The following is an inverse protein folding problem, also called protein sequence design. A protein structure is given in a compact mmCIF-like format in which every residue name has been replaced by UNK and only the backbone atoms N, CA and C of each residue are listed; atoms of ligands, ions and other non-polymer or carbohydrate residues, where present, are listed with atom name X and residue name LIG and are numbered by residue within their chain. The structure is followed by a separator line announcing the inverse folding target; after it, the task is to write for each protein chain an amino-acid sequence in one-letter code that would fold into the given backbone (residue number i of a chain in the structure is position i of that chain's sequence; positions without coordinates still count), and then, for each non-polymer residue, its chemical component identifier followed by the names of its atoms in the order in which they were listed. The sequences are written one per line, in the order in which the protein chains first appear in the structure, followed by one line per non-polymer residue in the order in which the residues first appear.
data_IF_922471616392
#
_entry.id   IF_922471616392
#
_cell.length_a   1.000
_cell.length_b   1.000
_cell.length_c   1.000
_cell.angle_alpha   90.00
_cell.angle_beta   90.00
_cell.angle_gamma   90.00
#
_symmetry.space_group_name_H-M   'P 1'
#
loop_
_entity.id
_entity.type
_entity.pdbx_description
1 polymer ?
#
# COMPACT_ATOMS: atom_id res chain seq x y z
N UNK A 1 -0.25 5.54 1.84
CA UNK A 1 0.67 6.90 2.39
C UNK A 1 -0.11 7.83 3.65
N UNK A 2 -1.06 8.60 3.51
CA UNK A 2 -1.48 9.64 4.12
C UNK A 2 -1.34 9.09 5.76
N UNK A 3 -2.35 7.73 5.75
CA UNK A 3 -3.05 6.94 6.98
C UNK A 3 -1.54 6.46 7.57
N UNK A 4 -0.69 5.58 6.77
CA UNK A 4 0.69 5.34 7.21
C UNK A 4 1.23 6.43 7.84
N UNK A 5 1.50 7.62 7.21
CA UNK A 5 2.53 8.98 7.78
C UNK A 5 1.77 8.84 9.36
N UNK A 6 0.40 9.27 9.09
CA UNK A 6 -0.26 9.48 10.90
C UNK A 6 0.06 8.07 12.07
N UNK A 7 -0.03 6.89 11.06
CA UNK A 7 -0.05 5.70 12.55
C UNK A 7 1.84 6.00 12.79
N UNK A 8 2.52 5.91 11.78
CA UNK A 8 4.10 6.16 12.34
C UNK A 8 4.69 7.12 13.23
N UNK A 9 3.44 7.94 13.29
CA UNK A 9 3.77 9.03 14.72
C UNK A 9 3.28 7.82 16.05
N UNK A 10 2.63 7.48 15.96
CA UNK A 10 2.79 6.49 17.59
C UNK A 10 4.03 5.58 17.15
N UNK A 11 4.68 5.41 18.61
CA UNK A 11 5.74 4.33 18.72
C UNK A 11 5.74 2.60 18.32
N UNK A 12 4.25 2.74 18.59
CA UNK A 12 3.91 0.98 18.43
C UNK A 12 4.31 0.56 16.97
N UNK A 13 3.88 1.43 15.98
CA UNK A 13 4.34 1.69 14.31
C UNK A 13 5.89 1.59 14.04
N UNK A 14 6.13 0.66 13.04
CA UNK A 14 7.00 1.08 12.70
C UNK A 14 7.21 0.23 11.09
N UNK A 15 7.73 1.62 10.30
CA UNK A 15 7.75 1.92 8.54
C UNK A 15 8.18 0.45 8.28
N UNK A 16 8.16 -0.30 7.39
CA UNK A 16 8.83 -1.10 6.38
C UNK A 16 9.91 -0.67 5.40
N UNK A 17 10.98 -0.62 5.71
CA UNK A 17 11.86 -0.23 4.17
C UNK A 17 12.13 -0.82 3.06
N UNK A 18 11.36 -0.70 2.17
CA UNK A 18 11.65 -1.94 1.20
C UNK A 18 12.98 -1.65 0.42
N UNK A 19 13.78 -2.56 -0.08
CA UNK A 19 14.90 -2.35 -1.00
C UNK A 19 14.74 -2.29 -2.38
N UNK A 20 15.37 -1.15 -2.90
CA UNK A 20 15.66 -1.50 -4.82
C UNK A 20 16.91 -0.93 -5.08
N UNK A 21 16.94 -1.78 -6.33
CA UNK A 21 17.80 -1.37 -7.13
C UNK A 21 18.41 0.19 -8.08
N UNK A 22 17.19 0.25 -7.94
CA UNK A 22 16.95 1.67 -8.30
C UNK A 22 17.89 3.08 -7.71
N UNK A 23 18.64 4.02 -8.92
CA UNK A 23 18.86 4.79 -8.05
C UNK A 23 18.22 5.79 -6.98
N UNK A 24 18.83 6.32 -6.22
CA UNK A 24 17.96 7.66 -5.35
C UNK A 24 17.64 8.55 -6.42
N UNK A 25 15.90 9.11 -6.06
CA UNK A 25 15.50 10.27 -6.70
C UNK A 25 15.58 11.46 -5.80
N UNK A 26 15.65 12.56 -6.63
CA UNK A 26 15.21 14.22 -6.12
C UNK A 26 14.31 14.34 -6.05
N UNK A 27 13.00 14.46 -5.00
CA UNK A 27 11.98 15.27 -5.33
C UNK A 27 11.75 16.38 -4.50
N UNK A 28 11.19 17.12 -5.67
CA UNK A 28 11.40 18.63 -4.86
C UNK A 28 12.15 18.84 -3.88
N UNK A 29 13.32 18.91 -4.68
CA UNK A 29 14.52 19.39 -4.19
C UNK A 29 15.31 18.55 -2.89
N UNK A 30 14.35 17.42 -2.74
CA UNK A 30 14.60 17.03 -1.13
C UNK A 30 15.76 15.20 -2.00
N UNK A 31 17.06 14.97 -1.58
CA UNK A 31 17.10 13.56 -2.24
C UNK A 31 16.60 12.21 -1.35
N UNK A 32 15.99 11.30 -2.16
CA UNK A 32 15.94 10.08 -1.16
C UNK A 32 16.77 9.37 -0.81
N UNK A 33 16.82 9.10 0.86
CA UNK A 33 17.45 8.92 1.89
C UNK A 33 17.43 7.22 2.30
N UNK A 34 18.84 6.52 2.28
CA UNK A 34 18.97 5.07 2.41
C UNK A 34 18.82 4.72 3.44
N UNK A 35 18.06 3.27 3.79
CA UNK A 35 17.32 3.05 4.82
C UNK A 35 16.28 4.13 5.61
N UNK A 36 15.67 4.64 4.92
CA UNK A 36 14.76 5.96 5.18
C UNK A 36 13.33 5.77 3.95
N UNK A 37 13.70 6.06 2.52
CA UNK A 37 12.50 6.18 1.96
C UNK A 37 12.60 4.59 1.03
N UNK A 38 14.36 4.05 0.69
CA UNK A 38 14.39 2.32 0.28
C UNK A 38 16.12 1.81 1.20
N UNK A 39 15.87 0.46 1.06
CA UNK A 39 17.44 0.39 1.18
C UNK A 39 18.01 0.47 -0.22
N UNK A 40 18.77 1.29 -0.60
CA UNK A 40 19.30 1.13 -2.10
C UNK A 40 20.58 0.45 -1.96
N UNK A 41 20.07 -0.76 -2.87
CA UNK A 41 21.61 -1.57 -3.67
C UNK A 41 21.29 -2.22 -4.61
N UNK A 42 22.77 -2.58 -4.78
CA UNK A 42 22.93 -2.51 -6.67
C UNK A 42 22.54 -4.27 -6.36
N UNK A 43 22.71 -4.29 -7.83
CA UNK A 43 22.08 -5.60 -8.75
C UNK A 43 22.46 -6.89 -7.99
N UNK A 44 23.81 -7.22 -7.82
CA UNK A 44 24.19 -7.90 -7.80
C UNK A 44 23.84 -8.39 -5.84
N UNK A 45 23.91 -7.87 -5.06
CA UNK A 45 23.24 -7.73 -3.80
C UNK A 45 21.64 -8.08 -3.96
N UNK A 46 21.05 -7.61 -4.42
CA UNK A 46 19.44 -8.11 -4.78
C UNK A 46 19.54 -9.38 -5.68
N UNK A 47 20.61 -9.86 -6.46
CA UNK A 47 20.34 -11.42 -6.86
C UNK A 47 20.70 -12.20 -5.67
N UNK A 48 21.80 -11.75 -5.01
CA UNK A 48 22.00 -12.94 -3.63
C UNK A 48 20.75 -12.97 -2.82
N UNK A 49 20.19 -11.80 -2.66
CA UNK A 49 19.17 -11.73 -1.23
C UNK A 49 17.74 -12.26 -2.23
N UNK A 50 17.53 -12.92 -3.52
CA UNK A 50 16.88 -13.41 -3.67
C UNK A 50 16.78 -14.86 -3.66
N UNK A 51 18.32 -15.07 -3.95
CA UNK A 51 18.87 -16.92 -3.95
C UNK A 51 18.92 -17.62 -2.67
N UNK A 52 18.88 -16.54 -1.85
CA UNK A 52 18.95 -16.76 -0.34
C UNK A 52 17.37 -16.74 0.28
N UNK A 53 16.80 -16.58 -0.64
CA UNK A 53 15.43 -16.48 0.23
C UNK A 53 15.00 -15.36 1.21
N UNK A 54 15.82 -14.01 0.86
CA UNK A 54 15.88 -13.04 1.92
C UNK A 54 15.05 -12.12 1.98
N UNK A 55 13.67 -12.18 0.76
CA UNK A 55 12.80 -11.20 0.45
C UNK A 55 11.54 -12.05 0.80
N UNK A 56 10.32 -11.65 1.39
CA UNK A 56 9.53 -11.74 1.52
C UNK A 56 8.56 -11.45 0.10
N UNK A 57 8.34 -10.49 -0.74
CA UNK A 57 7.94 -10.35 -1.73
C UNK A 57 9.49 -8.93 -2.52
N UNK A 58 9.43 -10.04 -3.66
CA UNK A 58 9.90 -8.71 -5.04
C UNK A 58 9.45 -9.00 -6.27
N UNK A 59 9.82 -7.36 -7.07
CA UNK A 59 9.32 -7.66 -8.25
C UNK A 59 10.37 -7.13 -9.08
N UNK A 60 10.34 -7.22 -10.18
CA UNK A 60 11.00 -6.83 -11.18
C UNK A 60 10.14 -5.58 -12.23
N UNK A 61 10.57 -4.07 -11.84
CA UNK A 61 9.72 -3.32 -13.11
C UNK A 61 10.80 -2.43 -12.98
N UNK A 62 10.46 -2.54 -15.05
CA UNK A 62 11.05 -1.57 -15.74
C UNK A 62 12.80 -1.89 -15.43
N UNK A 63 13.10 -2.98 -15.68
CA UNK A 63 14.65 -3.19 -15.04
C UNK A 63 15.43 -2.77 -13.56
N UNK A 64 14.59 -2.55 -12.64
CA UNK A 64 14.76 -2.33 -11.45
C UNK A 64 14.21 -3.53 -10.27
N UNK A 65 14.55 -4.00 -9.64
CA UNK A 65 14.22 -4.78 -8.30
C UNK A 65 13.59 -3.58 -7.33
N UNK A 66 12.56 -4.05 -6.69
CA UNK A 66 11.60 -3.38 -5.19
C UNK A 66 11.49 -4.95 -4.83
N UNK A 67 11.91 -4.59 -3.06
CA UNK A 67 11.38 -5.95 -2.70
C UNK A 67 11.47 -5.95 -1.02
N UNK A 68 10.65 -6.30 -0.48
CA UNK A 68 10.50 -6.48 1.10
C UNK A 68 11.23 -7.64 1.72
N UNK A 69 12.55 -7.07 2.75
CA UNK A 69 13.31 -8.45 3.51
C UNK A 69 12.65 -8.83 4.64
N UNK A 70 12.80 -10.36 4.87
CA UNK A 70 12.42 -10.61 5.88
C UNK A 70 12.98 -9.86 7.30
N UNK A 71 14.40 -9.39 7.05
CA UNK A 71 15.07 -8.68 7.87
C UNK A 71 13.93 -7.74 8.27
N UNK A 72 13.80 -6.80 7.80
CA UNK A 72 13.01 -5.53 8.11
C UNK A 72 11.73 -6.13 9.39
N UNK A 73 10.49 -7.08 8.44
CA UNK A 73 9.74 -7.68 9.55
C UNK A 73 10.44 -7.80 10.94
N UNK A 74 11.19 -8.76 10.94
CA UNK A 74 12.30 -9.08 12.11
C UNK A 74 12.42 -8.33 13.12
N UNK A 75 13.51 -7.11 12.63
CA UNK A 75 13.52 -5.60 13.13
C UNK A 75 12.16 -5.55 13.66
N UNK A 76 11.22 -5.05 13.23
CA UNK A 76 9.95 -4.65 13.86
C UNK A 76 9.51 -5.72 14.85
N UNK A 77 9.26 -6.90 14.80
CA UNK A 77 9.56 -7.60 15.89
C UNK A 77 10.10 -7.78 16.90
N UNK A 78 11.42 -7.44 16.80
CA UNK A 78 12.08 -7.34 17.80
C UNK A 78 12.18 -6.54 18.62
N UNK A 79 11.48 -5.11 17.90
CA UNK A 79 11.25 -3.67 18.81
C UNK A 79 10.15 -3.96 19.20
N UNK A 80 9.25 -5.04 19.46
CA UNK A 80 7.65 -5.09 19.94
C UNK A 80 6.74 -3.87 19.05
N UNK A 81 7.16 -3.89 17.90
CA UNK A 81 6.50 -2.96 17.27
C UNK A 81 5.88 -3.68 15.84
N UNK A 82 4.28 -3.02 15.73
CA UNK A 82 4.13 -3.24 14.32
C UNK A 82 4.19 -3.01 13.08
N UNK A 83 4.57 -3.78 12.26
CA UNK A 83 5.51 -3.60 10.88
C UNK A 83 4.34 -3.14 10.22
N UNK A 84 4.33 -1.89 9.44
CA UNK A 84 3.50 -1.47 8.34
C UNK A 84 3.99 -1.00 6.87
N UNK A 85 3.53 -1.14 6.02
CA UNK A 85 3.62 -1.13 4.99
C UNK A 85 3.01 -0.34 3.38
N UNK A 86 3.01 -0.09 2.32
CA UNK A 86 2.29 0.44 1.21
C UNK A 86 2.56 -1.04 0.03
N UNK A 87 1.48 -1.71 -0.35
CA UNK A 87 2.11 -2.43 -1.27
C UNK A 87 0.73 -2.72 -2.22
N UNK A 88 0.86 -2.43 -3.36
CA UNK A 88 0.00 -3.41 -4.18
C UNK A 88 -0.74 -4.83 -4.11
N UNK A 89 -2.12 -4.75 -4.48
CA UNK A 89 -3.00 -5.85 -4.68
C UNK A 89 -2.18 -7.41 -4.49
N UNK A 90 -1.06 -6.92 -5.42
CA UNK A 90 -0.31 -8.20 -5.81
C UNK A 90 0.79 -8.80 -4.79
N UNK A 91 1.23 -7.62 -3.88
CA UNK A 91 2.25 -7.67 -2.52
C UNK A 91 1.32 -8.20 -2.03
N UNK A 92 0.52 -7.97 -1.62
CA UNK A 92 -0.77 -8.36 -0.39
C UNK A 92 -1.04 -9.90 -0.47
N UNK A 93 -1.04 -10.20 -1.76
CA UNK A 93 -1.70 -11.79 -2.15
C UNK A 93 0.12 -12.37 -1.57
N UNK A 94 1.43 -12.05 -2.06
CA UNK A 94 2.45 -12.87 -1.54
C UNK A 94 2.63 -12.82 0.11
N UNK A 95 2.18 -11.69 0.66
CA UNK A 95 1.84 -11.52 2.00
C UNK A 95 1.17 -12.48 2.59
N UNK A 96 -0.42 -12.67 2.50
CA UNK A 96 -1.04 -13.78 2.98
C UNK A 96 -0.50 -15.38 2.40
N UNK A 97 0.53 -15.25 1.74
CA UNK A 97 0.79 -16.61 1.81
C UNK A 97 2.08 -17.21 2.46
N UNK A 98 2.96 -15.72 2.52
CA UNK A 98 4.14 -16.02 3.44
C UNK A 98 4.12 -15.45 4.66
N UNK A 99 3.15 -14.57 5.24
CA UNK A 99 2.80 -14.05 6.67
C UNK A 99 1.54 -14.21 6.58
N UNK A 100 0.73 -14.95 7.01
CA UNK A 100 -1.00 -15.26 7.22
C UNK A 100 -1.48 -14.43 8.39
N UNK A 101 -0.32 -13.89 9.27
CA UNK A 101 -1.07 -13.60 10.43
C UNK A 101 -0.70 -11.82 10.10
N UNK A 102 -0.67 -11.40 8.63
CA UNK A 102 -0.57 -10.13 7.87
C UNK A 102 -1.98 -9.64 8.18
N UNK A 103 -2.49 -8.21 8.49
CA UNK A 103 -3.76 -7.48 8.31
C UNK A 103 -3.51 -6.96 7.19
N UNK A 104 -4.60 -6.96 6.02
CA UNK A 104 -4.53 -6.77 4.87
C UNK A 104 -5.51 -5.24 5.00
N UNK A 105 -5.41 -4.36 4.59
CA UNK A 105 -6.50 -2.74 4.71
C UNK A 105 -6.21 -2.58 3.10
N UNK A 106 -8.02 -2.45 2.79
CA UNK A 106 -7.80 -2.01 1.53
C UNK A 106 -8.31 -0.39 1.42
N UNK A 107 -7.99 0.86 1.34
CA UNK A 107 -8.66 1.80 1.36
C UNK A 107 -9.35 2.44 0.55
N UNK A 108 -10.48 3.12 0.50
CA UNK A 108 -11.48 2.93 -0.46
C UNK A 108 -11.90 5.13 -0.51
N UNK A 109 -12.25 5.63 -1.37
CA UNK A 109 -12.62 6.97 -1.34
C UNK A 109 -14.01 6.85 -1.13
N UNK A 110 -15.33 7.70 -0.87
CA UNK A 110 -16.70 7.45 -0.77
C UNK A 110 -17.17 7.45 -1.90
N UNK A 111 -16.44 7.63 -3.00
CA UNK A 111 -17.36 8.00 -4.69
C UNK A 111 -15.92 8.19 -5.50
N UNK A 112 -16.83 8.25 -6.66
CA UNK A 112 -15.80 8.24 -8.01
C UNK A 112 -15.43 9.94 -8.51
N UNK A 113 -15.91 10.57 -7.79
CA UNK A 113 -15.58 12.09 -8.06
C UNK A 113 -15.08 12.09 -6.99
N UNK A 114 -14.27 12.16 -5.55
CA UNK A 114 -13.31 12.51 -4.54
C UNK A 114 -12.28 11.70 -5.25
N UNK A 115 -12.68 10.30 -5.93
CA UNK A 115 -11.08 9.08 -6.42
C UNK A 115 -10.72 10.53 -7.67
N UNK A 116 -11.19 10.62 -8.62
CA UNK A 116 -10.97 11.42 -9.56
C UNK A 116 -10.17 12.89 -9.12
N UNK A 117 -10.27 13.60 -8.25
CA UNK A 117 -10.52 15.14 -7.72
C UNK A 117 -9.06 14.45 -6.96
N UNK A 118 -8.99 13.82 -6.32
CA UNK A 118 -7.48 13.01 -5.08
C UNK A 118 -6.99 12.67 -6.30
N UNK A 119 -6.74 12.06 -6.99
CA UNK A 119 -6.19 11.33 -8.63
C UNK A 119 -5.44 12.97 -9.13
N UNK A 120 -6.43 13.84 -9.77
CA UNK A 120 -5.84 14.56 -10.60
C UNK A 120 -4.82 16.02 -9.48
N UNK A 121 -4.92 15.93 -8.44
CA UNK A 121 -4.29 16.39 -7.37
C UNK A 121 -2.19 16.33 -7.52
N UNK A 122 -2.46 14.88 -8.03
CA UNK A 122 -0.69 13.80 -8.25
C UNK A 122 -0.44 14.92 -9.31
N UNK A 123 -0.55 15.34 -10.11
CA UNK A 123 -0.06 15.78 -11.68
C UNK A 123 -0.15 17.18 -11.27
N UNK A 124 0.80 17.84 -12.15
CA UNK A 124 1.15 19.00 -12.21
C UNK A 124 0.12 19.71 -13.46
N UNK A 125 -0.04 18.90 -13.94
CA UNK A 125 -0.98 20.10 -15.45
C UNK A 125 -2.33 18.95 -15.90
N UNK A 126 -3.27 19.60 -15.91
CA UNK A 126 -4.30 18.21 -17.01
C UNK A 126 -3.40 17.79 -17.61
N UNK A 127 -2.94 17.78 -18.78
CA UNK A 127 -2.36 16.91 -20.04
C UNK A 127 -1.45 15.46 -19.11
N UNK A 128 -0.96 16.04 -18.26
CA UNK A 128 -0.21 14.90 -17.51
C UNK A 128 -1.32 13.77 -17.04
N UNK A 129 -2.60 14.54 -16.21
CA UNK A 129 -3.39 13.63 -16.04
C UNK A 129 -4.02 12.36 -16.75
N UNK A 130 -4.00 13.78 -18.02
CA UNK A 130 -5.21 12.94 -19.30
C UNK A 130 -4.12 11.84 -19.99
N UNK A 131 -2.69 11.95 -20.26
CA UNK A 131 -2.05 10.85 -20.23
C UNK A 131 -1.83 9.66 -19.69
N UNK A 132 -1.58 9.79 -17.92
CA UNK A 132 -2.16 8.43 -17.53
C UNK A 132 -3.15 8.10 -16.85
N UNK A 133 -4.55 8.29 -17.33
CA UNK A 133 -5.76 8.81 -17.36
C UNK A 133 -6.04 6.99 -17.41
N UNK A 134 -5.84 6.78 -18.45
CA UNK A 134 -6.33 5.36 -18.75
C UNK A 134 -5.96 4.04 -17.76
N UNK A 135 -4.29 4.44 -18.11
CA UNK A 135 -3.67 3.60 -17.18
C UNK A 135 -4.01 3.62 -15.53
N UNK A 136 -4.66 4.84 -15.03
CA UNK A 136 -4.94 4.85 -13.97
C UNK A 136 -6.30 4.29 -13.54
N UNK A 137 -6.97 4.16 -14.67
CA UNK A 137 -8.43 3.89 -14.88
C UNK A 137 -8.09 2.37 -14.46
N UNK A 138 -7.97 1.98 -15.77
CA UNK A 138 -7.35 0.46 -15.87
C UNK A 138 -7.35 -0.54 -14.19
N UNK A 139 -6.26 0.31 -13.70
CA UNK A 139 -5.58 -0.44 -12.49
C UNK A 139 -6.72 0.03 -11.23
N UNK A 140 -7.49 0.79 -10.91
CA UNK A 140 -8.21 1.47 -10.10
C UNK A 140 -9.35 -0.03 -10.47
N UNK A 141 -9.91 0.01 -11.36
CA UNK A 141 -10.71 -1.57 -11.84
C UNK A 141 -10.66 -2.65 -11.45
N UNK A 142 -9.45 -3.32 -11.73
CA UNK A 142 -8.28 -4.36 -11.26
C UNK A 142 -8.22 -4.61 -9.61
N UNK A 143 -7.84 -3.67 -9.32
CA UNK A 143 -7.30 -3.49 -7.84
C UNK A 143 -8.75 -3.81 -7.25
N UNK A 144 -9.68 -3.16 -7.12
CA UNK A 144 -11.39 -2.95 -6.54
C UNK A 144 -12.08 -4.20 -7.00
N UNK A 145 -11.91 -4.80 -8.08
CA UNK A 145 -12.17 -5.95 -8.36
C UNK A 145 -11.99 -6.77 -7.25
N UNK A 146 -10.63 -7.06 -7.58
CA UNK A 146 -9.91 -8.29 -7.07
C UNK A 146 -9.71 -8.14 -5.47
N UNK A 147 -9.96 -6.67 -4.31
CA UNK A 147 -10.32 -6.84 -3.52
C UNK A 147 -11.37 -6.95 -2.43
N UNK A 148 -12.51 -6.38 -3.46
CA UNK A 148 -13.78 -7.14 -3.78
C UNK A 148 -14.03 -9.28 -3.70
N UNK A 149 -13.07 -9.52 -4.46
CA UNK A 149 -13.55 -11.21 -4.77
C UNK A 149 -12.54 -11.81 -3.63
N UNK A 150 -11.50 -11.24 -2.51
CA UNK A 150 -10.62 -11.74 -1.71
C UNK A 150 -11.15 -11.36 -0.72
N UNK A 151 -11.54 -12.91 0.51
CA UNK A 151 -12.03 -12.70 1.58
C UNK A 151 -11.29 -11.84 2.89
N UNK A 152 -9.95 -12.05 2.58
CA UNK A 152 -9.51 -11.35 3.69
C UNK A 152 -8.61 -9.56 3.69
N UNK A 153 -8.98 -9.00 3.06
CA UNK A 153 -9.32 -7.56 2.92
C UNK A 153 -10.19 -6.87 4.02
N UNK A 154 -9.61 -6.21 4.95
CA UNK A 154 -10.31 -5.14 5.64
C UNK A 154 -10.61 -3.89 4.94
N UNK A 155 -11.77 -3.16 4.17
CA UNK A 155 -12.36 -2.35 3.70
C UNK A 155 -12.29 -1.48 4.84
N UNK A 156 -12.03 -0.38 4.35
CA UNK A 156 -12.05 1.48 4.93
C UNK A 156 -12.38 2.06 3.40
N UNK A 157 -13.21 2.96 4.38
CA UNK A 157 -14.02 4.45 3.68
C UNK A 157 -12.80 5.99 3.75
N UNK A 158 -12.35 5.84 3.22
CA UNK A 158 -11.77 6.96 3.67
C UNK A 158 -11.98 8.80 3.39
N UNK A 159 -13.34 8.68 3.75
CA UNK A 159 -14.25 9.98 3.79
C UNK A 159 -13.41 11.11 4.65
N UNK A 160 -13.65 10.77 5.81
CA UNK A 160 -12.99 11.91 6.69
C UNK A 160 -11.53 10.97 7.15
N UNK A 161 -10.33 11.73 7.38
CA UNK A 161 -9.07 11.21 7.59
C UNK A 161 -8.71 10.65 8.86
N UNK A 162 -9.21 11.82 9.98
CA UNK A 162 -9.25 10.86 11.42
C UNK A 162 -9.91 9.55 11.47
N UNK A 163 -11.13 9.30 11.20
CA UNK A 163 -12.03 8.48 11.73
C UNK A 163 -11.27 7.00 10.53
N UNK A 164 -10.87 7.45 9.28
CA UNK A 164 -10.05 6.59 8.75
C UNK A 164 -8.69 5.90 9.50
N UNK A 165 -7.97 7.08 10.07
CA UNK A 165 -6.85 6.51 11.16
C UNK A 165 -7.54 5.76 12.29
N UNK A 166 -8.37 6.25 12.67
CA UNK A 166 -8.95 5.39 14.16
C UNK A 166 -9.18 3.91 13.69
N UNK A 167 -9.71 4.18 12.89
CA UNK A 167 -10.87 2.41 13.11
C UNK A 167 -9.57 1.80 11.83
N UNK A 168 -8.67 2.07 11.19
CA UNK A 168 -7.35 1.34 10.76
C UNK A 168 -6.21 1.18 12.26
N UNK A 169 -6.55 1.52 13.13
CA UNK A 169 -5.76 1.57 14.35
C UNK A 169 -6.39 0.17 15.07
N UNK A 170 -7.69 0.46 15.19
CA UNK A 170 -8.69 -0.23 16.26
C UNK A 170 -8.66 -1.88 15.42
N UNK A 171 -8.67 -1.88 13.89
CA UNK A 171 -8.31 -2.96 13.14
C UNK A 171 -6.80 -4.36 14.09
N UNK A 172 -5.78 -3.12 13.62
CA UNK A 172 -4.56 -3.86 13.71
C UNK A 172 -4.20 -3.87 15.35
N UNK A 173 -4.61 -3.10 16.40
CA UNK A 173 -4.63 -3.03 17.64
C UNK A 173 -5.24 -4.39 18.42
N UNK A 174 -6.68 -4.33 17.90
CA UNK A 174 -7.66 -5.14 18.67
C UNK A 174 -8.20 -6.21 17.93
N UNK A 175 -7.59 -6.67 16.91
CA UNK A 175 -8.24 -7.38 15.54
C UNK A 175 -9.79 -7.19 15.06
N UNK A 176 -10.34 -8.14 14.25
CA UNK A 176 -11.57 -7.65 13.73
C UNK A 176 -12.46 -7.71 14.43
N UNK A 177 -12.87 -6.87 15.49
CA UNK A 177 -13.84 -6.36 15.70
C UNK A 177 -15.21 -5.77 15.41
N UNK A 178 -14.69 -5.68 14.28
CA UNK A 178 -15.71 -4.89 13.02
C UNK A 178 -16.35 -5.35 12.01
N UNK A 179 -16.28 -6.53 11.66
CA UNK A 179 -16.74 -7.09 10.57
C UNK A 179 -18.65 -6.63 10.27
N UNK A 180 -18.99 -5.86 10.97
CA UNK A 180 -20.12 -5.30 10.23
C UNK A 180 -19.58 -3.91 9.31
N UNK A 181 -18.83 -3.25 9.85
CA UNK A 181 -18.44 -2.11 9.48
C UNK A 181 -17.66 -2.35 7.81
N UNK A 182 -16.94 -3.60 7.65
CA UNK A 182 -16.97 -4.20 6.83
C UNK A 182 -18.15 -4.38 5.32
N UNK A 183 -18.75 -4.81 5.95
CA UNK A 183 -20.32 -5.04 5.40
C UNK A 183 -20.35 -4.08 4.18
N UNK A 184 -20.39 -2.51 4.91
CA UNK A 184 -21.21 -1.68 4.64
C UNK A 184 -19.87 -0.82 3.28
N UNK A 185 -18.77 -1.00 3.93
CA UNK A 185 -17.01 -0.28 3.06
C UNK A 185 -17.36 -1.11 1.91
N UNK A 186 -17.51 -2.36 2.36
CA UNK A 186 -17.24 -3.13 0.51
C UNK A 186 -18.86 -2.74 0.22
N UNK A 187 -19.92 -2.57 0.36
CA UNK A 187 -20.87 -1.59 -0.77
C UNK A 187 -20.57 -0.48 -0.97
N UNK A 188 -20.07 0.18 -0.27
CA UNK A 188 -19.43 1.39 -1.09
C UNK A 188 -18.31 1.21 -2.27
N UNK A 189 -17.64 0.25 -1.62
CA UNK A 189 -16.35 -0.08 -3.06
C UNK A 189 -17.15 -0.86 -4.05
N UNK A 190 -18.25 -1.69 -3.80
CA UNK A 190 -19.17 -2.13 -5.04
C UNK A 190 -19.78 -1.20 -5.95
N UNK A 191 -20.23 0.09 -5.10
CA UNK A 191 -20.75 1.27 -5.83
C UNK A 191 -19.75 1.59 -6.94
N UNK A 192 -18.33 2.29 -6.07
CA UNK A 192 -17.96 2.83 -6.54
C UNK A 192 -17.03 2.47 -7.51
N UNK A 193 -16.89 1.16 -7.76
CA UNK A 193 -16.28 -0.13 -8.92
C UNK A 193 -17.32 0.07 -10.22
N UNK A 194 -18.45 0.37 -9.51
CA UNK A 194 -19.39 0.20 -10.67
C UNK A 194 -19.81 1.46 -11.52
N UNK A 195 -19.18 2.51 -10.34
CA UNK A 195 -18.87 4.00 -11.11
C UNK A 195 -18.24 4.03 -11.99
N UNK A 196 -16.78 3.64 -11.34
CA UNK A 196 -15.30 4.31 -12.18
C UNK A 196 -15.47 3.18 -13.64
N UNK A 197 -16.25 2.22 -13.62
CA UNK A 197 -16.92 0.99 -14.97
C UNK A 197 -16.96 2.25 -16.32
N UNK A 198 -18.00 3.16 -15.85
CA UNK A 198 -19.01 3.39 -16.69
C UNK A 198 -18.79 4.92 -16.78
N UNK A 199 -17.11 5.43 -15.89
CA UNK A 199 -16.44 6.68 -16.75
C UNK A 199 -15.65 6.41 -17.43
#
# INVERSE_FOLDING_TARGET
DTIKKQLLKSPEFRDIVSHTTRAPRTNNGCAEQDGIDYHFIDSQTAENMLQNNEFIEAKFVHGTVYGTSVAELKLAHDQNRVAITDIDVQGVEEYERLAPDSIAIFIVPPNSQTWIERLKKRYATEEDFQAEWPKRHASAIKELAYALEVPYYHVIINDDLERAIRVTEEIILRGDVFKRQDDEARLVARNLLNDIINL
#
